data_IF_856867480266
#
_entry.id   IF_856867480266
#
_cell.length_a   1.000
_cell.length_b   1.000
_cell.length_c   1.000
_cell.angle_alpha   90.00
_cell.angle_beta   90.00
_cell.angle_gamma   90.00
#
_symmetry.space_group_name_H-M   'P 1'
#
loop_
_entity.id
_entity.type
_entity.pdbx_description
1 polymer ?
2 non-polymer ?
#
# COMPACT_ATOMS: atom_id res chain seq x y z
N UNK A 1 -11.38 -10.47 4.76
CA UNK A 1 -12.23 -9.35 5.23
C UNK A 1 -13.68 -9.54 4.81
N UNK A 2 -14.59 -9.03 5.63
CA UNK A 2 -16.02 -9.15 5.34
C UNK A 2 -16.55 -7.91 4.64
N UNK A 3 -15.95 -6.77 4.93
CA UNK A 3 -16.40 -5.50 4.37
C UNK A 3 -15.65 -5.20 3.09
N UNK A 4 -16.37 -4.74 2.04
CA UNK A 4 -15.75 -4.29 0.78
C UNK A 4 -14.63 -3.29 1.04
N UNK A 5 -13.41 -3.77 0.95
CA UNK A 5 -12.24 -3.00 1.35
C UNK A 5 -11.85 -1.98 0.29
N UNK A 6 -11.79 -0.72 0.70
CA UNK A 6 -11.31 0.34 -0.16
C UNK A 6 -9.94 0.80 0.31
N UNK A 7 -8.96 0.72 -0.57
CA UNK A 7 -7.61 1.16 -0.24
C UNK A 7 -7.55 2.68 -0.17
N UNK A 8 -6.55 3.16 0.55
CA UNK A 8 -6.51 4.55 0.92
C UNK A 8 -5.66 5.39 0.00
N UNK A 9 -5.50 4.91 -1.23
CA UNK A 9 -4.76 5.65 -2.24
C UNK A 9 -5.63 6.79 -2.75
N UNK A 10 -5.01 7.97 -3.02
CA UNK A 10 -5.74 9.12 -3.55
C UNK A 10 -6.41 8.78 -4.88
N UNK A 11 -5.81 7.86 -5.59
CA UNK A 11 -6.36 7.35 -6.83
C UNK A 11 -5.86 5.92 -7.06
N UNK A 12 -6.65 4.95 -6.61
CA UNK A 12 -6.33 3.56 -6.86
C UNK A 12 -6.65 3.23 -8.30
N UNK A 13 -5.63 3.25 -9.14
CA UNK A 13 -5.77 2.95 -10.55
C UNK A 13 -5.67 1.45 -10.81
N UNK A 14 -5.62 0.67 -9.73
CA UNK A 14 -5.42 -0.76 -9.86
C UNK A 14 -6.73 -1.53 -9.73
N UNK A 15 -7.56 -1.16 -8.76
CA UNK A 15 -8.87 -1.80 -8.64
C UNK A 15 -9.80 -1.26 -9.72
N UNK A 16 -9.40 -0.14 -10.32
CA UNK A 16 -10.12 0.42 -11.45
C UNK A 16 -9.54 -0.14 -12.76
N UNK A 17 -8.31 -0.66 -12.68
CA UNK A 17 -7.67 -1.29 -13.82
C UNK A 17 -8.37 -2.58 -14.16
N UNK A 18 -9.03 -3.15 -13.15
CA UNK A 18 -9.79 -4.37 -13.30
C UNK A 18 -11.24 -4.05 -13.61
N UNK A 19 -11.96 -5.01 -14.17
CA UNK A 19 -13.33 -4.78 -14.60
C UNK A 19 -14.28 -5.79 -13.96
N UNK A 20 -14.67 -5.53 -12.73
CA UNK A 20 -15.64 -6.37 -12.07
C UNK A 20 -15.00 -7.36 -11.12
N UNK A 21 -13.72 -7.60 -11.30
CA UNK A 21 -12.98 -8.53 -10.46
C UNK A 21 -11.66 -7.91 -10.05
N UNK A 22 -11.60 -7.44 -8.82
CA UNK A 22 -10.42 -6.78 -8.29
C UNK A 22 -9.40 -7.80 -7.78
N UNK A 23 -9.57 -9.05 -8.21
CA UNK A 23 -8.69 -10.16 -7.83
C UNK A 23 -8.85 -10.56 -6.37
N UNK A 24 -9.63 -9.75 -5.63
CA UNK A 24 -9.75 -9.92 -4.18
C UNK A 24 -8.36 -9.94 -3.56
N UNK A 25 -7.52 -9.03 -4.04
CA UNK A 25 -6.12 -8.95 -3.65
C UNK A 25 -5.97 -8.78 -2.14
N UNK A 26 -4.86 -9.27 -1.61
CA UNK A 26 -4.55 -9.15 -0.19
C UNK A 26 -4.46 -7.69 0.22
N UNK A 27 -5.45 -7.22 0.96
CA UNK A 27 -5.46 -5.84 1.39
C UNK A 27 -4.54 -5.66 2.58
N UNK A 28 -3.43 -4.99 2.35
CA UNK A 28 -2.40 -4.81 3.35
C UNK A 28 -2.76 -3.71 4.33
N UNK A 29 -2.52 -3.98 5.59
CA UNK A 29 -2.58 -2.95 6.60
C UNK A 29 -1.21 -2.30 6.71
N UNK A 30 -1.18 -1.00 6.97
CA UNK A 30 0.08 -0.29 7.12
C UNK A 30 0.90 -0.88 8.26
N UNK A 31 2.10 -1.40 7.92
CA UNK A 31 3.05 -1.96 8.89
C UNK A 31 3.40 -0.98 10.00
N UNK A 32 3.75 -1.49 11.16
CA UNK A 32 4.17 -0.65 12.27
C UNK A 32 5.60 -0.97 12.66
N UNK A 33 6.22 -1.82 11.86
CA UNK A 33 7.58 -2.27 12.12
C UNK A 33 8.29 -2.56 10.80
N UNK A 34 9.41 -1.88 10.54
CA UNK A 34 9.92 -0.81 11.42
C UNK A 34 9.09 0.46 11.32
N UNK A 35 9.31 1.38 12.26
CA UNK A 35 8.55 2.62 12.31
C UNK A 35 8.82 3.49 11.08
N UNK A 36 10.06 3.50 10.62
CA UNK A 36 10.45 4.28 9.45
C UNK A 36 9.77 3.74 8.20
N UNK A 37 9.45 2.45 8.19
CA UNK A 37 8.73 1.85 7.08
C UNK A 37 7.29 2.32 7.09
N UNK A 38 6.71 2.35 8.29
CA UNK A 38 5.35 2.86 8.48
C UNK A 38 5.27 4.32 8.02
N UNK A 39 6.29 5.08 8.37
CA UNK A 39 6.39 6.47 7.99
C UNK A 39 6.46 6.61 6.46
N UNK A 40 7.26 5.75 5.85
CA UNK A 40 7.44 5.77 4.40
C UNK A 40 6.15 5.39 3.68
N UNK A 41 5.39 4.50 4.30
CA UNK A 41 4.13 4.02 3.74
C UNK A 41 3.14 5.16 3.54
N UNK A 42 3.26 6.20 4.35
CA UNK A 42 2.36 7.34 4.26
C UNK A 42 2.73 8.24 3.09
N UNK A 43 3.99 8.14 2.64
CA UNK A 43 4.47 8.94 1.53
C UNK A 43 3.76 8.57 0.23
N UNK A 44 3.52 7.28 0.05
CA UNK A 44 2.91 6.77 -1.17
C UNK A 44 1.49 7.28 -1.36
N UNK A 45 0.80 7.47 -0.25
CA UNK A 45 -0.59 7.89 -0.29
C UNK A 45 -0.70 9.39 -0.06
N UNK A 46 0.43 10.03 0.21
CA UNK A 46 0.44 11.46 0.49
C UNK A 46 -0.40 11.81 1.71
N UNK A 47 -0.42 10.91 2.68
CA UNK A 47 -1.25 11.09 3.86
C UNK A 47 -0.37 11.22 5.11
N UNK A 48 -1.00 11.65 6.20
CA UNK A 48 -0.32 11.77 7.46
C UNK A 48 -0.75 10.64 8.40
N UNK A 49 -0.14 10.57 9.57
CA UNK A 49 -0.32 9.42 10.47
C UNK A 49 -1.67 9.47 11.17
N UNK A 50 -2.18 10.66 11.39
CA UNK A 50 -3.48 10.83 12.02
C UNK A 50 -4.57 10.67 10.98
N UNK A 51 -4.14 10.51 9.74
CA UNK A 51 -5.02 10.40 8.60
C UNK A 51 -4.85 9.06 7.90
N UNK A 52 -4.35 8.08 8.63
CA UNK A 52 -4.01 6.79 8.07
C UNK A 52 -4.13 5.69 9.13
N UNK A 53 -3.99 4.45 8.69
CA UNK A 53 -3.92 3.27 9.56
C UNK A 53 -5.30 2.77 9.97
N UNK A 54 -6.17 3.68 10.39
CA UNK A 54 -7.51 3.32 10.87
C UNK A 54 -8.29 2.55 9.81
N UNK A 55 -8.75 3.24 8.77
CA UNK A 55 -9.52 2.63 7.71
C UNK A 55 -8.61 2.31 6.53
N UNK A 56 -7.64 3.19 6.30
CA UNK A 56 -6.76 3.11 5.14
C UNK A 56 -6.10 1.74 5.02
N UNK A 57 -6.22 1.17 3.84
CA UNK A 57 -5.58 -0.11 3.52
C UNK A 57 -4.87 0.05 2.19
N UNK A 58 -4.04 -0.91 1.81
CA UNK A 58 -3.34 -0.84 0.54
C UNK A 58 -3.44 -2.15 -0.22
N UNK A 59 -3.87 -2.08 -1.47
CA UNK A 59 -3.90 -3.24 -2.35
C UNK A 59 -2.49 -3.80 -2.54
N UNK A 60 -2.39 -5.12 -2.65
CA UNK A 60 -1.11 -5.76 -2.91
C UNK A 60 -0.65 -5.47 -4.33
N UNK A 61 -1.56 -4.87 -5.11
CA UNK A 61 -1.28 -4.52 -6.48
C UNK A 61 -0.41 -3.27 -6.56
N UNK A 62 -0.20 -2.62 -5.42
CA UNK A 62 0.62 -1.42 -5.36
C UNK A 62 2.07 -1.77 -5.08
N UNK A 63 2.43 -3.03 -5.28
CA UNK A 63 3.78 -3.50 -5.03
C UNK A 63 4.32 -4.27 -6.22
N UNK A 64 5.56 -3.99 -6.60
CA UNK A 64 6.24 -4.75 -7.62
C UNK A 64 6.59 -6.13 -7.07
N UNK A 65 5.68 -7.07 -7.25
CA UNK A 65 5.82 -8.39 -6.68
C UNK A 65 4.64 -8.74 -5.81
N UNK A 66 3.87 -7.72 -5.43
CA UNK A 66 2.67 -7.93 -4.63
C UNK A 66 2.98 -8.40 -3.21
N UNK A 67 4.18 -8.10 -2.74
CA UNK A 67 4.63 -8.62 -1.46
C UNK A 67 5.05 -7.50 -0.51
N UNK A 68 4.38 -7.42 0.63
CA UNK A 68 4.79 -6.54 1.71
C UNK A 68 5.54 -7.33 2.78
N UNK A 69 6.78 -6.97 3.01
CA UNK A 69 7.56 -7.59 4.06
C UNK A 69 7.85 -6.58 5.17
N UNK A 70 9.01 -5.93 5.10
CA UNK A 70 9.40 -4.95 6.10
C UNK A 70 10.27 -3.86 5.48
N UNK A 71 10.25 -3.78 4.17
CA UNK A 71 11.02 -2.77 3.48
C UNK A 71 10.40 -2.42 2.15
N UNK A 72 9.09 -2.62 2.07
CA UNK A 72 8.36 -2.45 0.83
C UNK A 72 7.24 -1.43 1.01
N UNK A 73 7.37 -0.30 0.34
CA UNK A 73 6.37 0.76 0.38
C UNK A 73 5.51 0.67 -0.87
N UNK A 74 4.19 0.94 -0.76
CA UNK A 74 3.30 0.88 -1.91
C UNK A 74 3.62 1.98 -2.93
N UNK A 75 3.31 1.74 -4.19
CA UNK A 75 3.48 2.73 -5.23
C UNK A 75 2.21 2.88 -6.05
N UNK A 76 2.02 4.02 -6.71
CA UNK A 76 0.81 4.29 -7.50
C UNK A 76 0.72 3.35 -8.70
N UNK A 77 1.87 3.06 -9.30
CA UNK A 77 1.97 2.19 -10.45
C UNK A 77 3.38 1.64 -10.56
N UNK A 78 3.61 0.39 -10.12
CA UNK A 78 4.94 -0.23 -10.19
C UNK A 78 5.44 -0.35 -11.62
N UNK A 79 4.52 -0.29 -12.57
CA UNK A 79 4.84 -0.39 -13.98
C UNK A 79 5.24 0.96 -14.57
N UNK A 80 5.09 2.02 -13.79
CA UNK A 80 5.37 3.37 -14.28
C UNK A 80 6.24 4.16 -13.31
N UNK A 81 5.84 4.16 -12.05
CA UNK A 81 6.51 4.96 -11.03
C UNK A 81 7.72 4.21 -10.46
N UNK A 82 8.31 4.76 -9.41
CA UNK A 82 9.48 4.18 -8.81
C UNK A 82 9.11 3.45 -7.51
N UNK A 83 8.97 2.13 -7.62
CA UNK A 83 8.73 1.27 -6.47
C UNK A 83 9.58 1.67 -5.29
N UNK A 84 8.94 2.26 -4.27
CA UNK A 84 9.66 2.72 -3.10
C UNK A 84 9.95 1.56 -2.18
N UNK A 85 11.21 1.21 -2.04
CA UNK A 85 11.62 0.16 -1.13
C UNK A 85 12.78 0.64 -0.27
N UNK A 86 12.94 0.04 0.89
CA UNK A 86 13.98 0.46 1.81
C UNK A 86 14.83 -0.71 2.25
N UNK A 87 16.05 -0.41 2.62
CA UNK A 87 16.94 -1.43 3.16
C UNK A 87 16.88 -1.38 4.68
N UNK A 88 16.10 -2.28 5.25
CA UNK A 88 15.92 -2.34 6.69
C UNK A 88 17.20 -2.83 7.35
N UNK A 89 17.66 -2.13 8.40
CA UNK A 89 18.84 -2.54 9.15
C UNK A 89 18.68 -3.93 9.72
N UNK A 90 19.61 -4.85 9.37
CA UNK A 90 19.53 -6.25 9.78
C UNK A 90 19.65 -6.42 11.29
N UNK A 91 18.50 -6.52 11.96
CA UNK A 91 18.40 -6.69 13.42
C UNK A 91 18.66 -5.37 14.13
X LIG B 1 -5.45 0.31 -4.28
#
# INVERSE_FOLDING_TARGET
>A
GSMPTTCGFPNCKFRSRYRGLEDNRHFYRIPKRPLILRQRWLTAIGRTEETVVSQLRICSAHFEGGEKKEGDIPVPDPTVDKQIKIELPPK
>B hetero
1 ZN ZN
#
